data_IF_823137351368
#
_entry.id   IF_823137351368
#
_cell.length_a   1.000
_cell.length_b   1.000
_cell.length_c   1.000
_cell.angle_alpha   90.00
_cell.angle_beta   90.00
_cell.angle_gamma   90.00
#
_symmetry.space_group_name_H-M   'P 1'
#
loop_
_entity.id
_entity.type
_entity.pdbx_description
1 polymer ?
#
# COMPACT_ATOMS: atom_id res chain seq x y z
N UNK A 1 21.39 -10.91 -17.59
CA UNK A 1 20.15 -10.77 -16.35
C UNK A 1 20.57 -9.91 -15.55
N UNK A 2 19.44 -9.07 -15.18
CA UNK A 2 20.11 -7.66 -14.15
C UNK A 2 19.59 -8.47 -13.14
N UNK A 3 20.91 -8.15 -11.59
CA UNK A 3 20.52 -8.38 -10.12
C UNK A 3 20.02 -7.70 -9.43
N UNK A 4 18.24 -7.92 -9.47
CA UNK A 4 17.57 -6.76 -8.68
C UNK A 4 17.49 -6.48 -7.23
N UNK A 5 18.59 -7.11 -6.99
CA UNK A 5 19.20 -7.65 -5.04
C UNK A 5 19.37 -6.41 -4.32
N UNK A 6 20.21 -5.46 -5.55
CA UNK A 6 20.81 -4.06 -5.22
C UNK A 6 20.05 -2.88 -5.04
N UNK A 7 18.42 -2.72 -5.61
CA UNK A 7 17.31 -1.88 -5.55
C UNK A 7 16.03 -1.87 -4.54
N UNK A 8 16.13 -2.85 -4.56
CA UNK A 8 14.87 -3.13 -3.70
C UNK A 8 14.92 -2.92 -2.08
N UNK A 9 13.56 -2.12 -1.55
CA UNK A 9 13.79 -1.90 0.09
C UNK A 9 13.42 -2.69 0.92
N UNK A 10 14.33 -2.67 1.77
CA UNK A 10 13.83 -3.70 2.57
C UNK A 10 12.79 -3.95 3.25
N UNK A 11 11.81 -5.09 3.99
CA UNK A 11 10.85 -5.30 4.15
C UNK A 11 10.41 -4.36 5.29
N UNK A 12 11.85 -4.32 6.46
CA UNK A 12 11.64 -3.60 7.56
C UNK A 12 11.51 -1.77 7.95
N UNK A 13 12.14 -1.86 6.79
CA UNK A 13 12.32 -0.23 6.22
C UNK A 13 10.71 0.45 5.58
N UNK A 14 10.29 -0.86 4.76
CA UNK A 14 8.88 -0.53 4.22
C UNK A 14 7.80 -0.18 5.21
N UNK A 15 8.06 -1.35 6.24
CA UNK A 15 7.26 -1.86 7.54
C UNK A 15 7.04 -0.31 8.21
N UNK A 16 8.17 -0.24 8.33
CA UNK A 16 8.26 1.50 9.08
C UNK A 16 7.70 2.85 8.69
N UNK A 17 7.72 3.00 7.46
CA UNK A 17 7.60 3.68 6.65
C UNK A 17 6.12 3.98 6.54
N UNK A 18 5.27 2.44 5.94
CA UNK A 18 3.96 2.59 6.02
C UNK A 18 3.25 2.59 7.49
N UNK A 19 3.99 2.19 8.54
CA UNK A 19 3.39 2.55 9.77
C UNK A 19 3.27 4.03 10.26
N UNK A 20 4.32 4.53 9.70
CA UNK A 20 4.35 6.22 9.92
C UNK A 20 2.99 6.84 8.94
N UNK A 21 2.74 6.32 7.91
CA UNK A 21 1.89 7.02 7.14
C UNK A 21 0.29 5.89 6.87
N UNK A 22 0.12 4.85 7.46
CA UNK A 22 -1.00 4.31 7.44
C UNK A 22 -1.60 4.62 8.71
N UNK A 23 -3.23 5.13 8.62
CA UNK A 23 -3.93 4.77 10.45
C UNK A 23 -3.81 3.43 10.60
N UNK A 24 -3.28 3.62 12.27
CA UNK A 24 -3.14 2.64 12.92
C UNK A 24 -4.51 1.68 12.95
N UNK A 25 -5.43 2.26 12.90
CA UNK A 25 -7.08 1.50 12.71
C UNK A 25 -6.93 0.43 11.55
N UNK A 26 -6.16 0.48 10.57
CA UNK A 26 -6.22 0.23 9.33
C UNK A 26 -4.87 -0.76 8.96
N UNK A 27 -3.75 -0.40 10.10
CA UNK A 27 -2.45 -1.38 9.45
C UNK A 27 -2.34 -2.18 10.99
N UNK A 28 -1.72 -1.71 11.94
CA UNK A 28 -1.15 -2.74 13.48
C UNK A 28 -2.47 -2.84 13.98
N UNK A 29 -3.39 -2.32 13.83
CA UNK A 29 -4.45 -2.23 14.46
C UNK A 29 -6.15 -3.57 13.75
N UNK A 30 -5.08 -4.17 12.72
CA UNK A 30 -6.22 -4.97 12.39
C UNK A 30 -5.26 -6.61 12.90
N UNK A 31 -4.10 -6.27 13.20
CA UNK A 31 -3.23 -7.48 13.71
C UNK A 31 -4.23 -8.43 14.62
N UNK A 32 -4.67 -9.67 14.60
CA UNK A 32 -5.25 -10.28 15.97
C UNK A 32 -6.47 -9.43 16.22
N UNK A 33 -7.16 -8.88 14.89
CA UNK A 33 -8.60 -8.80 14.50
C UNK A 33 -9.15 -9.91 14.50
N UNK A 34 -10.31 -9.94 14.98
CA UNK A 34 -11.92 -11.47 14.43
C UNK A 34 -11.28 -11.52 13.03
N UNK A 35 -11.65 -10.44 12.31
CA UNK A 35 -11.85 -10.28 11.03
C UNK A 35 -11.19 -10.49 9.88
N UNK A 36 -10.17 -10.20 10.61
CA UNK A 36 -8.63 -10.31 9.73
C UNK A 36 -7.60 -11.74 10.01
N UNK A 37 -5.97 -11.73 9.77
CA UNK A 37 -5.10 -12.14 9.87
C UNK A 37 -4.31 -11.55 11.03
N UNK A 38 -3.92 -12.53 11.60
CA UNK A 38 -3.07 -12.08 12.98
C UNK A 38 -1.67 -11.30 12.19
N UNK A 39 -1.51 -11.50 11.15
CA UNK A 39 -0.26 -10.73 10.41
C UNK A 39 -0.66 -9.89 9.00
N UNK A 40 -2.09 -9.40 9.63
CA UNK A 40 -2.27 -8.36 8.70
C UNK A 40 -1.49 -7.31 7.87
N UNK A 41 -1.00 -6.83 8.98
CA UNK A 41 -0.20 -5.33 8.64
C UNK A 41 1.22 -6.28 7.56
N UNK A 42 1.47 -7.09 7.87
CA UNK A 42 2.98 -7.44 6.77
C UNK A 42 2.52 -7.89 5.65
N UNK A 43 0.57 -8.55 5.44
CA UNK A 43 0.48 -8.41 4.17
C UNK A 43 0.48 -7.27 3.34
N UNK A 44 -0.36 -6.34 4.25
CA UNK A 44 0.27 -5.21 3.44
C UNK A 44 1.04 -4.58 2.86
N UNK A 45 2.16 -4.80 4.10
CA UNK A 45 3.97 -4.47 3.71
C UNK A 45 4.46 -5.27 2.52
N UNK A 46 3.52 -6.67 2.29
CA UNK A 46 4.12 -7.19 1.12
C UNK A 46 3.44 -6.82 -0.09
N UNK A 47 1.89 -6.83 -0.45
CA UNK A 47 1.21 -5.86 -1.24
C UNK A 47 1.90 -5.02 -1.96
N UNK A 48 2.89 -4.31 -0.77
CA UNK A 48 3.65 -2.77 -1.18
C UNK A 48 4.64 -2.94 -2.21
N UNK A 49 5.41 -4.07 -1.74
CA UNK A 49 6.70 -4.54 -2.14
C UNK A 49 6.39 -5.06 -3.64
N UNK A 50 5.64 -5.58 -3.36
CA UNK A 50 5.26 -6.14 -4.89
C UNK A 50 4.57 -5.13 -6.08
N UNK A 51 4.01 -4.11 -5.64
CA UNK A 51 3.78 -2.95 -6.45
C UNK A 51 4.84 -1.98 -6.71
N UNK A 52 5.69 -1.84 -5.75
CA UNK A 52 7.52 -1.50 -5.58
C UNK A 52 8.25 -2.14 -6.83
N UNK A 53 7.88 -3.33 -6.77
CA UNK A 53 8.82 -4.17 -7.70
C UNK A 53 7.94 -4.45 -9.28
N UNK A 54 6.95 -4.30 -9.13
CA UNK A 54 6.28 -4.14 -10.78
C UNK A 54 5.94 -3.08 -11.19
N UNK A 55 5.42 -2.01 -10.51
CA UNK A 55 5.27 -0.72 -10.92
C UNK A 55 6.87 0.62 -10.73
N UNK A 56 7.56 0.09 -9.82
CA UNK A 56 8.77 1.51 -9.38
C UNK A 56 7.90 2.08 -8.40
N UNK A 57 6.50 2.26 -7.81
CA UNK A 57 5.98 3.34 -6.80
C UNK A 57 4.44 2.27 -6.53
N UNK A 58 4.19 2.81 -5.28
CA UNK A 58 3.09 2.29 -4.75
C UNK A 58 2.39 3.28 -3.86
N UNK A 59 1.35 3.53 -3.55
CA UNK A 59 -0.24 4.48 -3.21
C UNK A 59 -0.48 3.95 -1.56
N UNK A 60 -0.86 4.52 -1.10
CA UNK A 60 -1.40 4.51 0.30
C UNK A 60 -2.74 5.08 -0.11
N UNK A 61 -4.40 4.71 0.21
CA UNK A 61 -5.51 5.82 -0.30
C UNK A 61 -5.32 6.23 1.17
N UNK A 62 -6.51 7.73 0.16
CA UNK A 62 -6.68 8.46 1.41
C UNK A 62 -7.59 8.31 2.51
N UNK A 63 -7.91 7.07 2.19
CA UNK A 63 -9.03 6.25 3.39
C UNK A 63 -8.44 5.60 4.27
N UNK A 64 -6.95 5.19 4.13
CA UNK A 64 -6.09 4.01 4.80
C UNK A 64 -4.58 5.76 5.27
N UNK A 65 -4.26 6.67 4.72
CA UNK A 65 -3.79 7.47 5.55
C UNK A 65 -4.01 8.18 6.41
N UNK A 66 -3.09 8.44 7.62
CA UNK A 66 -3.55 8.95 8.66
C UNK A 66 -3.39 10.37 8.39
N UNK A 67 -3.39 11.22 7.82
CA UNK A 67 -3.81 12.46 7.29
C UNK A 67 -4.50 12.88 6.09
N UNK A 68 -5.63 12.03 5.64
CA UNK A 68 -6.42 11.66 4.90
C UNK A 68 -6.41 11.95 3.19
N UNK A 69 -5.24 12.25 3.08
CA UNK A 69 -4.39 12.41 1.54
C UNK A 69 -4.45 11.05 0.93
N UNK A 70 -4.47 10.92 -0.03
CA UNK A 70 -3.45 10.00 -1.29
C UNK A 70 -1.69 10.29 -0.97
N UNK A 71 -1.26 8.77 -0.71
CA UNK A 71 0.42 9.12 -1.06
C UNK A 71 0.86 8.32 -1.83
N UNK A 72 1.56 9.28 -2.62
CA UNK A 72 1.87 7.94 -3.50
C UNK A 72 3.68 8.03 -2.95
N UNK A 73 4.56 6.77 -3.58
CA UNK A 73 6.07 6.55 -3.43
C UNK A 73 6.62 5.65 -3.90
N UNK A 74 7.91 6.01 -4.20
CA UNK A 74 9.17 4.97 -4.65
C UNK A 74 9.69 4.51 -4.24
N UNK A 75 10.65 3.29 -5.08
CA UNK A 75 11.37 2.40 -4.04
C UNK A 75 12.44 2.72 -3.06
N UNK A 76 12.62 3.95 -2.98
CA UNK A 76 13.58 5.01 -2.16
C UNK A 76 12.62 5.58 -1.03
N UNK A 77 11.24 4.63 -0.93
CA UNK A 77 10.61 5.83 0.13
C UNK A 77 10.54 7.23 0.22
N UNK A 78 10.75 7.83 -1.18
CA UNK A 78 10.81 9.26 -1.39
C UNK A 78 9.07 9.06 -1.81
N UNK A 79 8.46 10.28 -1.17
CA UNK A 79 6.90 10.64 -1.26
C UNK A 79 6.77 11.75 -2.64
N UNK A 80 6.27 11.02 -3.93
CA UNK A 80 5.89 11.44 -5.11
C UNK A 80 4.96 12.18 -5.28
N UNK A 81 5.26 13.87 -5.48
CA UNK A 81 3.93 14.73 -5.97
C UNK A 81 3.63 15.28 -4.60
N UNK A 82 2.90 16.55 -4.58
CA UNK A 82 2.39 17.42 -3.84
C UNK A 82 1.03 17.10 -4.14
N UNK A 83 0.25 17.25 -3.50
CA UNK A 83 -1.58 17.06 -2.98
C UNK A 83 -2.25 16.82 -4.46
N UNK A 84 -2.12 16.13 -5.66
CA UNK A 84 -2.67 15.82 -6.62
C UNK A 84 -3.64 14.22 -6.49
N UNK A 85 -4.50 15.07 -6.58
CA UNK A 85 -5.59 13.59 -6.68
C UNK A 85 -5.32 12.55 -7.31
N UNK A 86 -4.82 11.76 -7.05
CA UNK A 86 -4.61 10.18 -7.82
C UNK A 86 -5.73 9.76 -8.03
N UNK A 87 -6.28 9.90 -9.59
CA UNK A 87 -7.84 9.61 -9.71
C UNK A 87 -7.47 7.76 -9.84
N UNK A 88 -7.88 7.03 -9.16
CA UNK A 88 -7.82 5.09 -9.47
C UNK A 88 -8.73 5.96 -10.78
N UNK A 89 -8.40 5.12 -11.91
CA UNK A 89 -9.23 4.53 -13.12
C UNK A 89 -10.39 3.61 -12.46
N UNK A 90 -11.61 4.26 -11.90
CA UNK A 90 -12.53 3.41 -11.49
C UNK A 90 -12.70 2.43 -12.89
N UNK A 91 -12.09 1.54 -13.67
CA UNK A 91 -12.48 0.52 -14.06
C UNK A 91 -13.29 -0.17 -13.12
N UNK A 92 -15.20 0.37 -13.40
CA UNK A 92 -16.05 -0.03 -12.70
C UNK A 92 -16.29 -1.65 -13.59
N UNK A 93 -15.33 -2.58 -13.52
CA UNK A 93 -15.33 -4.01 -13.79
C UNK A 93 -16.85 -4.09 -13.72
N UNK A 94 -17.31 -4.31 -14.58
CA UNK A 94 -18.85 -4.70 -14.49
C UNK A 94 -19.25 -5.56 -13.43
N UNK A 95 -20.07 -5.15 -12.28
CA UNK A 95 -20.45 -6.08 -11.23
C UNK A 95 -21.81 -6.35 -11.37
N UNK A 96 -21.79 -7.38 -12.36
CA UNK A 96 -23.32 -7.78 -13.01
C UNK A 96 -23.10 -8.88 -11.64
N UNK A 97 -24.05 -8.46 -10.95
CA UNK A 97 -24.42 -9.45 -9.66
C UNK A 97 -25.55 -10.64 -10.81
N UNK A 98 -25.40 -11.75 -10.30
CA UNK A 98 -25.97 -13.10 -10.80
C UNK A 98 -26.94 -12.66 -10.48
N UNK A 99 -28.17 -12.30 -11.10
CA UNK A 99 -30.00 -12.31 -11.20
C UNK A 99 -30.15 -13.89 -10.74
N UNK A 100 -30.60 -14.70 -9.79
CA UNK A 100 -31.62 -15.36 -9.59
C UNK A 100 -31.35 -16.89 -10.41
#
# INVERSE_FOLDING_TARGET
>A
MADLRGIMVSFYSLYAFIKKHYRHSRFEGRNNDKYWSDEYSKRIVISHMESLCKYGKSYISRHECNIGQGLCFDINLNVLGDNNVIDYPSNAGNLTHILN
#
